data_IF_911570930068
#
_entry.id   IF_911570930068
#
_cell.length_a   1.000
_cell.length_b   1.000
_cell.length_c   1.000
_cell.angle_alpha   90.00
_cell.angle_beta   90.00
_cell.angle_gamma   90.00
#
_symmetry.space_group_name_H-M   'P 1'
#
loop_
_entity.id
_entity.type
_entity.pdbx_description
1 polymer ?
#
# COMPACT_ATOMS: atom_id res chain seq x y z
N UNK A 1 -0.14 28.97 -4.72
CA UNK A 1 0.21 29.96 -6.03
C UNK A 1 0.42 28.32 -6.93
N UNK A 2 0.16 28.83 -8.30
CA UNK A 2 0.63 27.87 -9.01
C UNK A 2 2.44 27.68 -9.01
N UNK A 3 2.81 26.50 -9.03
CA UNK A 3 4.36 26.32 -9.14
C UNK A 3 4.68 25.71 -10.39
N UNK A 4 4.38 24.55 -10.91
CA UNK A 4 4.22 24.26 -11.84
C UNK A 4 3.34 23.58 -12.52
N UNK A 5 3.12 22.98 -13.60
CA UNK A 5 1.92 22.59 -14.31
C UNK A 5 2.77 21.62 -15.62
N UNK A 6 2.15 20.10 -15.69
CA UNK A 6 2.46 19.30 -16.53
C UNK A 6 1.13 19.04 -17.14
N UNK A 7 0.09 19.49 -17.55
CA UNK A 7 -0.82 19.17 -18.23
C UNK A 7 -1.39 17.96 -17.09
N UNK A 8 -2.20 17.18 -18.42
CA UNK A 8 -3.08 16.13 -18.10
C UNK A 8 -1.74 14.87 -18.34
N UNK A 9 -1.80 14.15 -17.29
CA UNK A 9 -1.26 12.94 -17.13
C UNK A 9 -1.47 11.80 -17.01
N UNK A 10 -1.22 10.38 -17.61
CA UNK A 10 -1.39 9.56 -17.25
C UNK A 10 -1.69 8.50 -15.95
N UNK A 11 -2.36 8.59 -15.09
CA UNK A 11 -2.55 7.38 -13.58
C UNK A 11 -1.65 7.04 -13.83
N UNK A 12 -0.42 6.82 -12.46
CA UNK A 12 0.58 5.82 -11.88
C UNK A 12 0.25 4.53 -11.54
N UNK A 13 0.75 3.55 -11.95
CA UNK A 13 0.64 2.33 -11.22
C UNK A 13 -0.53 1.54 -11.91
N UNK A 14 -0.73 1.80 -12.81
CA UNK A 14 -1.48 1.24 -14.06
C UNK A 14 -1.18 0.74 -15.04
N UNK A 15 -1.04 -0.38 -15.84
CA UNK A 15 -0.41 -0.89 -16.72
C UNK A 15 -1.12 -1.68 -17.18
N UNK A 16 -1.71 -1.19 -18.63
CA UNK A 16 -2.32 -1.50 -19.81
C UNK A 16 -1.95 -2.74 -20.44
N UNK A 17 -2.21 -3.70 -20.67
CA UNK A 17 -1.55 -4.68 -21.64
C UNK A 17 -2.32 -4.78 -23.32
N UNK A 18 -3.47 -4.28 -23.36
CA UNK A 18 -4.12 -4.15 -24.85
C UNK A 18 -4.14 -2.57 -25.36
N UNK A 19 -3.57 -2.10 -24.97
CA UNK A 19 -3.52 -0.50 -25.39
C UNK A 19 -4.43 0.39 -25.43
N UNK A 20 -5.80 -0.12 -24.31
CA UNK A 20 -6.52 0.83 -23.82
C UNK A 20 -6.43 2.46 -23.09
N UNK A 21 -6.80 3.17 -23.46
CA UNK A 21 -6.62 4.31 -22.83
C UNK A 21 -6.71 4.39 -21.38
N UNK A 22 -5.61 4.77 -20.67
CA UNK A 22 -5.24 4.96 -19.48
C UNK A 22 -6.16 6.23 -19.19
N UNK A 23 -6.27 6.56 -17.97
CA UNK A 23 -7.37 7.64 -17.20
C UNK A 23 -6.20 8.32 -17.26
N UNK A 24 -6.42 9.42 -17.25
CA UNK A 24 -5.66 11.03 -17.29
C UNK A 24 -6.17 12.01 -16.21
N UNK A 25 -5.34 12.62 -15.46
CA UNK A 25 -5.40 13.92 -14.72
C UNK A 25 -4.57 14.77 -14.67
N UNK A 26 -4.97 16.29 -14.19
CA UNK A 26 -3.99 17.09 -14.10
C UNK A 26 -2.88 16.92 -12.84
N UNK A 27 -1.85 17.50 -13.18
CA UNK A 27 -0.61 17.32 -12.52
C UNK A 27 0.05 18.20 -12.48
N UNK A 28 -0.62 19.27 -11.66
CA UNK A 28 0.05 20.94 -11.25
C UNK A 28 0.12 21.10 -10.08
N UNK A 29 1.54 21.36 -9.66
CA UNK A 29 2.03 21.71 -8.36
C UNK A 29 1.61 22.97 -8.05
N UNK A 30 1.33 23.36 -6.76
CA UNK A 30 0.61 24.80 -5.71
C UNK A 30 1.56 25.06 -4.66
N UNK A 31 2.12 26.07 -4.27
CA UNK A 31 2.91 26.08 -3.03
C UNK A 31 1.48 27.06 -2.02
N UNK A 32 1.31 26.53 -1.04
CA UNK A 32 0.56 27.30 -0.36
C UNK A 32 0.89 28.44 0.50
N UNK A 33 0.34 29.39 0.18
CA UNK A 33 0.73 30.89 -0.02
C UNK A 33 0.31 31.69 1.84
N UNK A 34 -0.07 30.65 2.23
CA UNK A 34 -0.51 30.62 3.92
C UNK A 34 0.70 30.53 5.27
N UNK A 35 0.56 30.32 5.96
CA UNK A 35 0.99 29.87 7.08
C UNK A 35 2.02 28.70 6.79
N UNK A 36 1.43 27.39 6.11
CA UNK A 36 2.59 26.29 6.32
C UNK A 36 3.55 26.30 4.98
N UNK A 37 3.38 26.61 3.99
CA UNK A 37 4.69 27.13 3.01
C UNK A 37 4.38 25.62 2.56
N UNK A 38 3.75 24.60 2.46
CA UNK A 38 3.23 23.11 1.85
C UNK A 38 3.29 23.25 0.46
N UNK A 39 4.07 22.84 -0.23
CA UNK A 39 4.55 22.51 -1.67
C UNK A 39 3.31 20.95 -1.68
N UNK A 40 2.50 20.96 -3.06
CA UNK A 40 1.37 20.04 -3.12
C UNK A 40 0.83 19.99 -4.30
N UNK A 41 0.40 19.06 -4.67
CA UNK A 41 -0.97 18.82 -5.84
C UNK A 41 -2.11 19.57 -5.72
N UNK A 42 -2.44 20.33 -6.49
CA UNK A 42 -3.72 21.29 -6.57
C UNK A 42 -4.97 20.36 -6.61
N UNK A 43 -4.75 19.04 -7.40
CA UNK A 43 -6.21 18.08 -7.62
C UNK A 43 -5.58 16.79 -7.32
N UNK A 44 -6.24 16.32 -6.35
CA UNK A 44 -6.69 15.07 -6.17
C UNK A 44 -6.93 14.06 -6.80
N UNK A 45 -6.77 13.02 -7.26
CA UNK A 45 -7.62 11.72 -7.99
C UNK A 45 -7.98 10.82 -6.63
N UNK A 46 -9.44 10.33 -6.96
CA UNK A 46 -10.03 9.00 -5.98
C UNK A 46 -8.88 8.10 -6.03
N UNK A 47 -8.62 7.63 -4.60
CA UNK A 47 -7.65 6.43 -4.38
C UNK A 47 -8.10 5.31 -5.33
N UNK A 48 -9.39 5.07 -5.05
CA UNK A 48 -10.14 3.94 -5.88
C UNK A 48 -9.74 3.87 -7.67
N UNK A 49 -9.59 5.06 -7.83
CA UNK A 49 -8.47 5.35 -10.04
C UNK A 49 -7.58 4.79 -9.85
N UNK A 50 -6.93 4.83 -8.77
CA UNK A 50 -5.04 4.26 -8.39
C UNK A 50 -4.90 3.13 -7.64
N UNK A 51 -5.58 3.06 -7.24
CA UNK A 51 -5.21 1.63 -5.96
C UNK A 51 -6.74 0.56 -6.37
N UNK A 52 -6.44 -0.15 -6.79
CA UNK A 52 -7.61 -1.00 -7.54
C UNK A 52 -7.11 -2.51 -8.44
N UNK A 53 -7.98 -3.50 -8.76
CA UNK A 53 -7.43 -4.78 -9.79
C UNK A 53 -6.21 -4.21 -10.35
N UNK A 54 -6.44 -3.49 -11.31
CA UNK A 54 -5.88 -2.52 -12.31
C UNK A 54 -4.27 -2.00 -11.62
N UNK A 55 -4.05 -2.42 -10.52
CA UNK A 55 -2.47 -1.34 -10.27
C UNK A 55 -1.39 -2.62 -10.37
N UNK A 56 -0.64 -1.97 -10.56
CA UNK A 56 0.28 -2.80 -11.43
C UNK A 56 1.96 -3.26 -10.56
N UNK A 57 1.86 -2.69 -9.41
CA UNK A 57 3.03 -3.21 -8.58
C UNK A 57 2.40 -3.87 -7.87
N UNK A 58 4.05 -4.65 -7.67
CA UNK A 58 4.66 -5.68 -7.18
C UNK A 58 4.94 -6.01 -6.37
N UNK A 59 5.18 -5.84 -4.89
CA UNK A 59 6.96 -5.93 -3.94
C UNK A 59 7.95 -7.06 -3.85
N UNK A 60 7.53 -8.25 -4.44
CA UNK A 60 8.41 -9.06 -4.84
C UNK A 60 9.08 -9.02 -6.26
N UNK A 61 8.89 -8.15 -7.22
CA UNK A 61 9.92 -8.49 -7.84
C UNK A 61 11.13 -7.66 -7.72
N UNK A 62 11.54 -6.77 -6.82
CA UNK A 62 12.73 -5.86 -6.77
C UNK A 62 13.47 -6.31 -5.64
N UNK A 63 14.56 -7.21 -5.84
CA UNK A 63 15.11 -7.85 -4.36
C UNK A 63 15.44 -6.70 -3.34
N UNK A 64 15.70 -5.38 -3.73
CA UNK A 64 16.16 -4.53 -2.73
C UNK A 64 14.81 -4.26 -1.93
N UNK A 65 13.79 -4.13 -2.58
CA UNK A 65 12.48 -4.38 -1.72
C UNK A 65 12.32 -5.61 -0.63
N UNK A 66 12.65 -6.76 -1.44
CA UNK A 66 12.35 -7.96 -0.44
C UNK A 66 13.16 -7.84 0.99
N UNK A 67 14.31 -7.34 0.22
CA UNK A 67 15.98 -7.32 1.64
C UNK A 67 15.18 -5.92 2.58
N UNK A 68 14.57 -5.61 2.29
CA UNK A 68 13.99 -4.09 2.91
C UNK A 68 12.55 -4.37 3.85
N UNK A 69 11.91 -5.05 3.26
CA UNK A 69 10.84 -6.04 3.88
C UNK A 69 11.06 -6.49 4.89
N UNK A 70 12.19 -7.58 4.48
CA UNK A 70 12.66 -8.66 5.58
C UNK A 70 13.46 -7.84 6.77
N UNK A 71 14.35 -6.89 6.36
CA UNK A 71 14.92 -6.00 7.53
C UNK A 71 13.74 -5.40 8.46
N UNK A 72 12.54 -4.48 7.82
CA UNK A 72 11.11 -4.34 8.65
C UNK A 72 10.94 -4.99 9.42
N UNK A 73 10.34 -6.55 8.75
CA UNK A 73 10.35 -7.91 9.77
C UNK A 73 10.44 -7.78 10.73
N UNK A 74 12.50 -8.12 10.31
CA UNK A 74 13.46 -8.32 11.76
C UNK A 74 13.19 -7.18 12.85
N UNK A 75 13.49 -6.45 11.93
CA UNK A 75 13.40 -4.79 13.33
C UNK A 75 12.03 -4.99 14.07
N UNK A 76 11.00 -5.25 13.74
CA UNK A 76 9.58 -4.91 14.25
C UNK A 76 9.50 -6.44 15.44
N UNK A 77 10.22 -7.72 14.68
CA UNK A 77 9.89 -8.74 15.97
C UNK A 77 11.38 -8.32 16.90
N UNK A 78 12.06 -7.89 16.55
CA UNK A 78 13.50 -7.71 18.01
C UNK A 78 12.62 -6.85 18.73
N UNK A 79 11.73 -6.06 18.70
CA UNK A 79 11.38 -5.20 19.68
C UNK A 79 10.14 -5.66 20.49
N UNK A 80 9.55 -6.53 20.05
CA UNK A 80 8.02 -7.28 20.11
C UNK A 80 8.42 -8.67 20.30
N UNK A 81 8.33 -9.04 21.54
CA UNK A 81 7.83 -10.92 21.83
C UNK A 81 7.05 -11.44 20.73
N UNK A 82 7.13 -11.66 19.66
CA UNK A 82 5.88 -12.16 18.87
C UNK A 82 6.03 -13.87 19.48
N UNK A 83 4.47 -14.02 19.51
CA UNK A 83 4.47 -15.68 19.91
C UNK A 83 3.16 -16.11 19.05
N UNK A 84 3.53 -17.96 19.38
CA UNK A 84 2.21 -18.46 18.58
C UNK A 84 1.24 -18.29 18.74
N UNK A 85 0.59 -17.40 17.18
CA UNK A 85 -0.84 -17.22 17.35
C UNK A 85 -1.32 -15.84 17.32
N UNK A 86 -0.43 -15.47 17.94
CA UNK A 86 -0.10 -13.81 17.37
C UNK A 86 -0.54 -13.37 16.36
N UNK A 87 -1.66 -12.43 15.84
CA UNK A 87 -1.81 -11.22 15.32
C UNK A 87 -0.54 -10.48 14.32
N UNK A 88 -0.66 -10.57 12.93
CA UNK A 88 0.12 -9.77 12.47
C UNK A 88 -0.40 -9.02 11.28
N UNK A 89 -0.75 -7.74 11.71
CA UNK A 89 -1.30 -6.97 9.89
C UNK A 89 -0.11 -6.08 9.03
N UNK A 90 -1.16 -6.52 8.06
CA UNK A 90 0.24 -5.28 7.15
C UNK A 90 -0.97 -4.97 5.84
N UNK A 91 -1.03 -3.41 6.90
CA UNK A 91 -2.12 -2.46 5.73
C UNK A 91 -1.63 -1.95 4.55
N UNK A 92 -1.79 -2.04 3.18
CA UNK A 92 -1.50 -1.82 1.82
C UNK A 92 -0.56 -3.53 1.83
N UNK A 93 -0.70 -4.36 2.10
CA UNK A 93 -0.20 -5.74 1.73
C UNK A 93 0.42 -6.32 0.88
N UNK A 94 -0.35 -5.91 -0.84
CA UNK A 94 0.28 -5.92 -1.86
C UNK A 94 0.09 -7.40 -2.20
N UNK A 95 1.42 -7.96 -2.72
CA UNK A 95 1.21 -9.25 -3.18
C UNK A 95 1.95 -10.33 -1.78
N UNK A 96 1.88 -9.82 -0.44
CA UNK A 96 1.55 -10.80 0.74
C UNK A 96 3.51 -10.86 0.57
N UNK A 97 4.25 -10.35 0.14
CA UNK A 97 5.70 -10.01 0.33
C UNK A 97 6.61 -10.09 1.77
N UNK A 98 5.68 -8.91 2.52
CA UNK A 98 6.30 -8.85 3.60
C UNK A 98 6.08 -9.43 4.62
N UNK A 99 4.61 -9.87 4.53
CA UNK A 99 4.44 -11.27 5.38
C UNK A 99 4.92 -12.62 5.29
N UNK A 100 5.27 -12.92 4.45
CA UNK A 100 6.16 -14.15 4.19
C UNK A 100 7.73 -13.99 5.20
N UNK A 101 7.93 -13.02 5.55
CA UNK A 101 9.01 -13.04 6.44
C UNK A 101 8.88 -12.98 7.96
N UNK A 102 7.20 -12.90 8.52
CA UNK A 102 6.97 -13.71 9.44
C UNK A 102 6.65 -14.79 10.17
N UNK A 103 6.47 -15.45 10.70
CA UNK A 103 6.72 -17.23 11.28
C UNK A 103 5.68 -17.98 11.24
N UNK A 104 5.35 -19.01 10.31
CA UNK A 104 4.34 -19.07 10.07
C UNK A 104 3.26 -19.76 10.77
N UNK A 105 4.04 -20.02 12.21
CA UNK A 105 3.09 -19.78 13.60
C UNK A 105 2.40 -18.64 13.96
N UNK A 106 2.54 -17.24 13.41
CA UNK A 106 2.11 -16.22 13.33
C UNK A 106 0.72 -16.13 12.83
N UNK A 107 -0.43 -15.54 13.11
CA UNK A 107 -2.00 -15.13 12.34
C UNK A 107 -1.20 -13.98 11.25
N UNK A 108 -0.65 -14.52 10.36
CA UNK A 108 -0.51 -13.35 9.46
C UNK A 108 -1.54 -12.68 8.32
N UNK A 109 -2.01 -11.53 9.17
CA UNK A 109 -3.31 -10.68 7.54
C UNK A 109 -2.50 -9.63 7.36
N UNK A 110 -2.83 -9.75 5.62
CA UNK A 110 -3.64 -8.30 4.68
C UNK A 110 -4.33 -7.77 4.22
N UNK A 111 -4.26 -6.52 3.97
CA UNK A 111 -5.68 -5.82 3.80
C UNK A 111 -4.88 -5.43 2.59
N UNK A 112 -5.23 -5.52 1.48
CA UNK A 112 -4.97 -4.22 -0.01
C UNK A 112 -6.21 -4.27 -1.04
N UNK A 113 -6.96 -3.36 -1.18
CA UNK A 113 -8.11 -3.70 -2.64
C UNK A 113 -7.36 -4.25 -3.83
N UNK A 114 -5.78 -4.18 -4.18
CA UNK A 114 -4.91 -4.56 -5.53
C UNK A 114 -5.03 -5.78 -5.50
N UNK A 115 -5.47 -6.75 -3.88
CA UNK A 115 -4.20 -7.55 -3.70
C UNK A 115 -5.16 -8.80 -4.04
N UNK A 116 -6.39 -9.00 -4.87
CA UNK A 116 -7.22 -10.17 -5.54
C UNK A 116 -6.41 -10.56 -6.21
N UNK A 117 -5.60 -10.15 -7.23
CA UNK A 117 -4.68 -11.18 -7.98
C UNK A 117 -3.13 -11.36 -7.83
N UNK A 118 -3.70 -11.53 -6.61
CA UNK A 118 -2.33 -12.22 -5.83
C UNK A 118 -2.53 -13.13 -4.89
N UNK A 119 -4.32 -13.95 -5.00
CA UNK A 119 -4.76 -14.27 -3.75
C UNK A 119 -4.50 -15.76 -3.95
N UNK A 120 -3.43 -16.64 -4.48
CA UNK A 120 -2.19 -16.98 -4.44
C UNK A 120 -1.25 -17.42 -3.59
N UNK A 121 -1.00 -16.04 -3.38
CA UNK A 121 0.25 -16.28 -2.36
C UNK A 121 -0.19 -15.81 -0.80
N UNK A 122 -1.55 -15.56 -1.00
CA UNK A 122 -2.43 -15.88 0.53
C UNK A 122 -2.28 -16.96 1.32
N UNK A 123 -2.29 -18.42 0.72
CA UNK A 123 -3.19 -20.07 0.79
C UNK A 123 -2.81 -19.82 2.38
N UNK A 124 -1.58 -19.23 2.66
CA UNK A 124 -1.33 -19.79 4.48
C UNK A 124 -1.59 -18.58 5.35
N UNK A 125 -2.17 -17.47 4.65
CA UNK A 125 -2.08 -16.32 5.02
C UNK A 125 -4.22 -15.72 4.76
N UNK A 126 -4.48 -14.92 5.61
CA UNK A 126 -5.71 -14.16 5.82
C UNK A 126 -5.53 -13.25 4.90
N UNK A 127 -5.98 -13.01 3.44
CA UNK A 127 -6.41 -11.42 2.54
C UNK A 127 -7.70 -11.20 3.00
N UNK A 128 -7.93 -9.79 2.82
CA UNK A 128 -8.70 -8.97 2.97
C UNK A 128 -8.50 -7.71 1.95
N UNK A 129 -9.77 -7.82 0.87
CA UNK A 129 -9.42 -7.12 -0.44
C UNK A 129 -10.36 -6.16 -0.05
N UNK A 130 -9.82 -5.16 0.67
CA UNK A 130 -10.64 -3.86 0.36
C UNK A 130 -9.23 -2.94 1.10
N UNK A 131 -9.95 -1.47 1.28
CA UNK A 131 -9.31 -0.25 2.07
C UNK A 131 -9.36 -0.85 3.63
N UNK A 132 -8.16 -0.67 4.15
CA UNK A 132 -8.06 -0.15 5.23
C UNK A 132 -9.11 0.47 6.32
N UNK A 133 -10.60 -0.55 6.94
CA UNK A 133 -11.23 0.37 7.88
C UNK A 133 -11.14 -0.11 9.02
N UNK A 134 -11.38 0.03 10.14
CA UNK A 134 -11.71 -0.27 11.28
C UNK A 134 -12.45 -1.46 11.69
N UNK A 135 -13.71 -1.13 10.86
CA UNK A 135 -14.85 -2.19 10.62
C UNK A 135 -14.59 -3.67 10.12
N UNK A 136 -13.20 -3.76 8.86
CA UNK A 136 -12.99 -4.81 8.61
C UNK A 136 -11.99 -5.83 8.72
N UNK A 137 -11.30 -5.10 10.00
CA UNK A 137 -10.29 -5.53 11.18
C UNK A 137 -10.93 -4.83 12.30
N UNK A 138 -11.59 -5.88 12.95
CA UNK A 138 -12.16 -5.22 14.46
C UNK A 138 -11.65 -6.07 15.58
N UNK A 139 -10.46 -6.62 15.40
CA UNK A 139 -9.48 -7.42 16.21
C UNK A 139 -8.06 -6.88 16.47
N UNK A 140 -7.18 -7.26 17.85
CA UNK A 140 -6.19 -6.57 17.64
C UNK A 140 -4.88 -7.20 17.29
N UNK A 141 -4.06 -6.68 16.47
CA UNK A 141 -3.17 -6.84 16.26
C UNK A 141 -1.40 -6.75 17.02
N UNK A 142 -0.77 -8.02 17.04
CA UNK A 142 0.59 -7.69 17.85
C UNK A 142 1.79 -6.66 17.11
N UNK A 143 1.71 -6.46 15.79
CA UNK A 143 2.62 -5.87 14.98
C UNK A 143 1.72 -5.52 13.66
N UNK A 144 1.70 -4.32 13.37
CA UNK A 144 0.85 -3.60 12.87
C UNK A 144 1.98 -3.08 11.64
N UNK A 145 2.24 -3.49 10.01
CA UNK A 145 2.67 -2.40 9.21
C UNK A 145 2.13 -1.80 8.34
N UNK A 146 2.87 -0.48 7.61
CA UNK A 146 1.67 -0.08 6.27
C UNK A 146 3.17 0.53 5.86
N UNK A 147 3.69 0.35 4.53
CA UNK A 147 4.52 0.27 4.38
C UNK A 147 4.27 1.08 2.72
N UNK A 148 4.64 2.68 2.85
CA UNK A 148 4.28 3.49 1.41
C UNK A 148 2.89 3.87 1.37
N UNK A 149 1.81 4.13 2.59
CA UNK A 149 0.67 3.92 2.15
C UNK A 149 0.00 4.92 2.85
N UNK A 150 0.22 5.29 4.25
CA UNK A 150 -0.42 6.74 5.21
C UNK A 150 -0.30 7.60 4.47
N UNK A 151 0.90 8.25 3.64
CA UNK A 151 0.59 9.57 2.42
C UNK A 151 -0.45 9.29 1.54
N UNK A 152 -1.03 8.14 1.02
CA UNK A 152 -2.51 8.11 0.35
C UNK A 152 -3.28 7.78 0.84
N UNK A 153 -3.70 7.68 2.43
CA UNK A 153 -5.16 7.99 3.07
C UNK A 153 -5.44 9.56 3.29
N UNK A 154 -6.47 9.68 3.17
CA UNK A 154 -7.41 10.55 3.65
C UNK A 154 -7.75 11.13 5.11
N UNK A 155 -7.81 10.40 6.49
CA UNK A 155 -7.70 9.92 7.35
C UNK A 155 -7.17 8.87 8.48
#
# INVERSE_FOLDING_TARGET
>A
MPVLSLGNQALTGIFQKDGSTVKRAPLDLVLCMGSCGLLQLRDAVPRTDVFGPTYGYESSINATMRDHLRHVVHEARSRVGLQRGDVVLDIGSNDGTLLDNYPSDARRVGIDPSAARFEDNYRDKELIVDFFRRQNFPRKAKIITSIAMFYDVED
#
